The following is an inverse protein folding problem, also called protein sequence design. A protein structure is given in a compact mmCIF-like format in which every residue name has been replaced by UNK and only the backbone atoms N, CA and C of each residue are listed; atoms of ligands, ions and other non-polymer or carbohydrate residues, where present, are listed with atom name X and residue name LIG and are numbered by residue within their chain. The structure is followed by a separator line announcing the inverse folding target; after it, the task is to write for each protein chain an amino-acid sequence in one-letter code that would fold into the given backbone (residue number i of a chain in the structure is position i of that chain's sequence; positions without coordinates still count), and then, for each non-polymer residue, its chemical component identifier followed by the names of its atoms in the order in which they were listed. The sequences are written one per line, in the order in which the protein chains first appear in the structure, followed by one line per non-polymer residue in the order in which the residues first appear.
data_IF_212751488423
#
_entry.id   IF_212751488423
#
_cell.length_a   1.000
_cell.length_b   1.000
_cell.length_c   1.000
_cell.angle_alpha   90.00
_cell.angle_beta   90.00
_cell.angle_gamma   90.00
#
_symmetry.space_group_name_H-M   'P 1'
#
loop_
_entity.id
_entity.type
_entity.pdbx_description
1 polymer ?
#
# COMPACT_ATOMS: atom_id res chain seq x y z
N UNK A 1 -8.24 -15.40 2.81
CA UNK A 1 -9.64 -14.02 2.03
C UNK A 1 -10.03 -12.84 3.34
N UNK A 2 -9.57 -11.85 2.71
CA UNK A 2 -9.71 -10.56 3.42
C UNK A 2 -11.53 -9.87 2.93
N UNK A 3 -12.68 -10.03 3.63
CA UNK A 3 -14.06 -9.56 3.47
C UNK A 3 -14.02 -7.85 3.61
N UNK A 4 -14.54 -6.85 2.71
CA UNK A 4 -14.09 -5.75 2.80
C UNK A 4 -15.38 -4.95 2.28
N UNK A 5 -16.24 -4.38 3.23
CA UNK A 5 -17.41 -3.43 2.78
C UNK A 5 -17.21 -1.87 3.15
N UNK A 6 -18.32 -1.31 2.28
CA UNK A 6 -17.83 0.24 2.39
C UNK A 6 -19.05 0.55 3.80
N UNK A 7 -17.94 1.86 4.99
CA UNK A 7 -18.30 1.23 5.92
C UNK A 7 -19.77 2.72 5.93
N UNK A 8 -20.12 3.59 4.44
CA UNK A 8 -21.21 3.93 4.99
C UNK A 8 -22.17 4.71 3.28
N UNK A 9 -23.23 4.17 3.20
CA UNK A 9 -23.83 4.74 2.03
C UNK A 9 -23.70 6.30 1.69
N UNK A 10 -23.09 6.36 0.85
CA UNK A 10 -22.97 7.68 0.31
C UNK A 10 -21.85 8.40 0.65
N UNK A 11 -20.64 7.09 1.44
CA UNK A 11 -19.12 8.10 0.93
C UNK A 11 -18.29 7.71 -0.09
N UNK A 12 -17.57 8.69 0.15
CA UNK A 12 -16.79 9.02 -1.48
C UNK A 12 -15.78 8.04 -1.27
N UNK A 13 -15.40 6.72 -0.68
CA UNK A 13 -14.56 6.12 -0.17
C UNK A 13 -14.07 4.96 -1.20
N UNK A 14 -13.02 4.40 -1.22
CA UNK A 14 -11.98 4.04 -2.35
C UNK A 14 -13.39 2.29 -2.95
N UNK A 15 -13.84 2.15 -1.81
CA UNK A 15 -14.62 1.15 -1.73
C UNK A 15 -15.74 1.18 -3.22
N UNK A 16 -16.29 2.14 -2.74
CA UNK A 16 -17.53 2.82 -3.29
C UNK A 16 -17.07 3.30 -4.53
N UNK A 17 -15.77 3.57 -5.03
CA UNK A 17 -15.41 3.92 -6.87
C UNK A 17 -15.10 2.56 -7.20
N UNK A 18 -14.24 1.20 -6.49
CA UNK A 18 -14.60 0.13 -6.88
C UNK A 18 -15.58 -0.43 -7.54
N UNK A 19 -16.93 -0.18 -6.42
CA UNK A 19 -18.20 -0.96 -7.15
C UNK A 19 -18.81 -0.12 -8.08
N UNK A 20 -18.32 1.20 -8.08
CA UNK A 20 -19.13 1.97 -9.74
C UNK A 20 -18.45 1.28 -10.34
N UNK A 21 -16.48 1.50 -10.53
CA UNK A 21 -16.15 0.91 -12.00
C UNK A 21 -15.99 -0.69 -12.35
N UNK A 22 -16.03 -1.19 -11.34
CA UNK A 22 -16.24 -2.96 -11.40
C UNK A 22 -17.76 -2.92 -12.16
N UNK A 23 -19.05 -2.19 -11.27
CA UNK A 23 -20.41 -2.37 -11.56
C UNK A 23 -20.96 -3.36 -10.82
N UNK A 24 -20.69 -3.60 -9.38
CA UNK A 24 -20.85 -4.59 -8.67
C UNK A 24 -19.72 -5.13 -7.24
N UNK A 25 -20.27 -6.47 -6.67
CA UNK A 25 -19.06 -7.32 -5.87
C UNK A 25 -18.31 -7.82 -6.63
N UNK A 26 -17.09 -7.76 -6.34
CA UNK A 26 -16.09 -8.51 -7.11
C UNK A 26 -14.31 -8.49 -5.71
N UNK A 27 -13.63 -9.27 -6.36
CA UNK A 27 -12.24 -9.54 -6.35
C UNK A 27 -11.53 -8.11 -6.39
N UNK A 28 -11.16 -7.36 -5.34
CA UNK A 28 -10.37 -6.21 -5.53
C UNK A 28 -8.88 -6.41 -5.45
N UNK A 29 -8.13 -7.09 -4.86
CA UNK A 29 -7.05 -7.79 -5.06
C UNK A 29 -7.06 -9.41 -4.28
N UNK A 30 -5.38 -9.63 -4.92
CA UNK A 30 -4.60 -10.65 -5.17
C UNK A 30 -3.60 -10.50 -4.30
N UNK A 31 -3.04 -11.25 -3.35
CA UNK A 31 -1.76 -11.40 -2.44
C UNK A 31 -1.25 -12.66 -3.06
N UNK A 32 -0.06 -12.36 -3.49
CA UNK A 32 1.00 -13.69 -3.43
C UNK A 32 2.35 -13.73 -2.21
N UNK A 33 2.24 -14.83 -1.95
CA UNK A 33 3.05 -14.99 -1.22
C UNK A 33 4.49 -14.84 -1.93
N UNK A 34 5.37 -14.42 -1.22
CA UNK A 34 7.02 -14.44 -1.92
C UNK A 34 7.80 -15.16 -0.80
N UNK A 35 8.72 -15.14 -1.54
CA UNK A 35 9.88 -15.86 -0.14
C UNK A 35 10.92 -14.63 -0.44
N UNK A 36 11.25 -13.89 -1.10
CA UNK A 36 12.33 -12.67 -1.06
C UNK A 36 11.58 -11.67 -1.87
N UNK A 37 10.70 -10.85 -1.07
CA UNK A 37 9.92 -9.80 -1.87
C UNK A 37 10.61 -8.56 -2.47
N UNK A 38 11.92 -8.35 -1.83
CA UNK A 38 12.94 -7.26 -2.53
C UNK A 38 13.13 -7.97 -4.12
N UNK A 39 13.91 -8.76 -4.01
CA UNK A 39 14.20 -9.82 -5.70
C UNK A 39 13.21 -9.41 -6.28
N UNK A 40 11.78 -9.80 -5.83
CA UNK A 40 11.25 -10.19 -6.62
C UNK A 40 10.37 -8.76 -7.49
N UNK A 41 10.14 -7.47 -6.04
CA UNK A 41 9.91 -6.11 -7.07
C UNK A 41 10.67 -6.11 -7.79
N UNK A 42 12.50 -6.06 -7.37
CA UNK A 42 13.21 -5.45 -8.40
C UNK A 42 12.95 -6.16 -9.60
N UNK A 43 12.27 -7.67 -10.02
CA UNK A 43 12.38 -7.92 -10.75
C UNK A 43 11.18 -7.77 -11.94
N UNK A 44 10.04 -7.45 -10.96
CA UNK A 44 9.01 -6.81 -11.76
C UNK A 44 8.84 -5.67 -12.15
N UNK A 45 9.70 -4.56 -11.20
CA UNK A 45 10.31 -3.49 -12.02
C UNK A 45 10.40 -3.08 -13.08
N UNK A 46 12.09 -3.88 -13.43
CA UNK A 46 12.42 -4.19 -14.39
C UNK A 46 11.44 -4.87 -16.08
N UNK A 47 10.07 -5.33 -15.23
CA UNK A 47 8.94 -5.72 -16.48
C UNK A 47 7.87 -4.96 -16.50
N UNK A 48 8.34 -3.51 -16.23
CA UNK A 48 7.53 -2.69 -15.77
C UNK A 48 6.25 -2.41 -15.30
N UNK A 49 6.09 -3.28 -14.12
CA UNK A 49 5.66 -3.48 -13.22
C UNK A 49 5.34 -2.23 -12.26
N UNK A 50 4.37 -1.33 -12.39
CA UNK A 50 3.66 0.07 -11.25
C UNK A 50 3.64 -0.47 -10.11
N UNK A 51 4.07 0.51 -8.74
CA UNK A 51 3.70 -0.26 -7.51
C UNK A 51 3.01 1.14 -6.69
N UNK A 52 2.62 1.37 -5.93
CA UNK A 52 2.47 2.27 -5.15
C UNK A 52 3.20 2.89 -4.26
N UNK A 53 3.34 4.05 -4.40
CA UNK A 53 4.37 4.80 -3.97
C UNK A 53 4.38 4.81 -2.19
N UNK A 54 5.01 5.12 -1.17
CA UNK A 54 4.69 5.24 0.32
C UNK A 54 5.34 6.55 0.66
N UNK A 55 5.12 7.83 1.14
CA UNK A 55 5.91 8.74 1.78
C UNK A 55 6.93 8.49 2.46
N UNK A 56 7.76 9.20 2.58
CA UNK A 56 9.29 9.14 3.53
C UNK A 56 8.83 9.21 4.74
N UNK A 57 7.92 10.18 4.99
CA UNK A 57 7.48 10.15 6.50
C UNK A 57 7.02 8.36 7.29
N UNK A 58 6.10 8.11 6.66
CA UNK A 58 5.53 6.52 6.74
C UNK A 58 7.32 5.89 7.31
N UNK A 59 8.21 5.78 6.84
CA UNK A 59 9.59 4.82 7.34
C UNK A 59 10.44 5.50 8.27
N UNK A 60 10.05 6.80 8.40
CA UNK A 60 10.56 7.85 9.92
C UNK A 60 9.78 7.33 10.87
N UNK A 61 8.63 7.20 10.46
CA UNK A 61 7.83 6.52 12.01
C UNK A 61 8.13 4.96 12.30
N UNK A 62 8.22 4.00 11.14
CA UNK A 62 8.32 2.87 11.12
C UNK A 62 9.60 2.46 12.15
N UNK A 63 10.98 3.36 11.86
CA UNK A 63 12.36 3.35 12.49
C UNK A 63 11.48 3.50 14.23
N UNK A 64 10.88 4.74 14.47
CA UNK A 64 11.02 4.92 15.48
C UNK A 64 9.96 3.88 16.42
N UNK A 65 8.49 3.23 15.54
CA UNK A 65 8.51 2.34 16.39
C UNK A 65 8.97 1.28 16.12
N UNK A 66 10.28 0.33 15.57
CA UNK A 66 10.93 -0.67 15.64
C UNK A 66 11.52 -0.43 16.59
N UNK A 67 12.37 0.44 17.17
CA UNK A 67 13.43 0.79 18.20
C UNK A 67 12.74 0.82 19.50
N UNK A 68 10.86 0.59 19.34
CA UNK A 68 10.73 0.37 20.73
C UNK A 68 9.73 -1.48 20.32
N UNK A 69 10.18 -1.83 19.66
CA UNK A 69 10.43 -3.40 19.47
C UNK A 69 11.21 -4.22 19.51
N UNK A 70 10.49 -5.67 19.44
CA UNK A 70 11.95 -6.85 20.14
C UNK A 70 11.77 -7.24 18.68
N UNK A 71 11.17 -6.83 17.77
CA UNK A 71 11.18 -7.37 16.69
C UNK A 71 12.47 -6.56 15.30
N UNK A 72 13.24 -7.85 15.06
CA UNK A 72 14.68 -7.66 14.06
C UNK A 72 13.70 -7.63 12.43
N UNK A 73 14.01 -6.45 11.89
CA UNK A 73 13.71 -6.78 10.50
C UNK A 73 14.92 -7.13 9.66
N UNK A 74 14.87 -8.36 9.00
CA UNK A 74 16.66 -8.51 8.71
C UNK A 74 16.76 -7.89 7.43
N UNK A 75 15.81 -7.36 6.37
CA UNK A 75 15.95 -6.30 5.46
C UNK A 75 16.38 -5.20 5.66
N UNK A 76 17.56 -4.20 4.96
CA UNK A 76 17.77 -2.91 5.33
C UNK A 76 16.52 -2.34 4.93
N UNK A 77 16.51 -1.59 5.99
CA UNK A 77 15.59 0.03 5.86
C UNK A 77 15.44 0.47 4.92
N UNK A 78 16.89 0.84 4.39
CA UNK A 78 16.76 1.90 3.14
C UNK A 78 16.17 0.86 2.28
N UNK A 79 16.42 -0.11 1.43
CA UNK A 79 15.62 -1.14 0.54
C UNK A 79 14.74 -1.15 0.74
N UNK A 80 13.80 -1.08 1.82
CA UNK A 80 12.23 -1.23 2.39
C UNK A 80 11.98 0.37 1.77
N UNK A 81 12.39 1.58 2.14
CA UNK A 81 12.15 3.01 1.94
C UNK A 81 12.10 3.02 -0.18
N UNK A 82 13.10 2.65 -0.54
CA UNK A 82 13.45 3.09 -1.87
C UNK A 82 12.35 2.08 -3.14
N UNK A 83 12.21 0.76 -2.66
CA UNK A 83 11.01 -0.20 -2.71
C UNK A 83 9.54 -0.22 -2.62
N UNK A 84 9.29 1.14 -1.69
CA UNK A 84 7.96 1.37 -1.04
C UNK A 84 7.33 0.15 -0.51
N UNK A 85 8.22 -0.62 0.38
CA UNK A 85 7.44 -1.42 1.03
C UNK A 85 6.99 -1.51 2.44
N UNK A 86 5.40 -1.60 2.89
CA UNK A 86 5.06 -1.99 4.06
C UNK A 86 5.38 -2.73 5.23
N UNK A 87 5.62 -2.47 5.69
CA UNK A 87 5.84 -3.41 7.34
C UNK A 87 4.90 -2.84 8.35
N UNK A 88 4.56 -4.64 8.47
CA UNK A 88 3.89 -4.54 9.94
C UNK A 88 4.12 -5.60 10.84
N UNK A 89 4.48 -5.79 12.08
CA UNK A 89 4.44 -6.67 13.01
C UNK A 89 4.06 -6.71 14.19
N UNK A 90 4.16 -7.57 14.59
CA UNK A 90 3.90 -8.17 16.49
C UNK A 90 5.11 -8.57 17.23
N UNK A 91 4.72 -9.44 18.72
CA UNK A 91 5.47 -9.73 19.15
C UNK A 91 6.49 -11.11 18.74
N UNK A 92 6.14 -11.79 17.26
CA UNK A 92 6.76 -12.63 17.06
C UNK A 92 7.10 -13.07 15.97
N UNK A 93 7.06 -11.66 14.87
CA UNK A 93 7.43 -11.67 14.18
C UNK A 93 7.02 -10.44 13.09
N UNK A 94 7.31 -9.96 11.68
CA UNK A 94 7.09 -9.28 10.75
C UNK A 94 6.46 -9.89 9.81
N UNK A 95 5.75 -8.83 8.80
CA UNK A 95 5.05 -9.11 7.76
C UNK A 95 5.41 -7.54 6.50
N UNK A 96 5.94 -8.18 5.27
CA UNK A 96 6.11 -6.84 4.46
C UNK A 96 5.25 -7.19 2.88
N UNK A 97 4.91 -5.82 2.77
CA UNK A 97 3.68 -5.65 1.47
C UNK A 97 3.93 -4.71 1.17
N UNK A 98 3.78 -5.05 -0.35
CA UNK A 98 3.53 -3.77 -1.74
C UNK A 98 2.43 -4.40 -2.61
N UNK A 99 1.70 -3.04 -2.48
CA UNK A 99 0.76 -2.90 -3.73
C UNK A 99 1.25 -2.65 -5.10
N UNK A 100 0.61 -3.44 -6.91
CA UNK A 100 0.73 -2.91 -7.75
C UNK A 100 0.01 -2.00 -8.12
N UNK A 101 0.01 -0.55 -9.04
CA UNK A 101 -0.90 -0.05 -9.60
C UNK A 101 -2.55 -0.76 -10.03
N UNK A 102 -3.62 -0.13 -10.40
CA UNK A 102 -4.26 -1.18 -10.70
C UNK A 102 -4.08 -1.92 -12.41
N UNK A 103 -4.63 -3.47 -12.70
CA UNK A 103 -3.58 -4.22 -13.66
C UNK A 103 -4.36 -3.89 -14.86
N UNK A 104 -5.06 -2.90 -14.76
CA UNK A 104 -6.37 -2.12 -16.08
C UNK A 104 -6.31 -0.88 -15.74
N UNK A 105 -7.16 0.13 -16.66
CA UNK A 105 -7.32 1.35 -16.79
C UNK A 105 -8.35 1.69 -15.70
N UNK A 106 -9.22 1.04 -15.55
CA UNK A 106 -10.03 0.90 -14.23
C UNK A 106 -9.68 0.89 -13.21
N UNK A 107 -9.89 1.81 -11.98
CA UNK A 107 -9.58 1.35 -10.64
C UNK A 107 -9.97 0.22 -9.91
N UNK A 108 -9.35 -0.91 -10.25
CA UNK A 108 -10.39 -1.96 -9.98
C UNK A 108 -9.52 -3.81 -9.45
N UNK A 109 -9.18 -4.01 -10.35
CA UNK A 109 -7.84 -5.10 -9.59
C UNK A 109 -6.44 -4.70 -9.94
N UNK A 110 -5.96 -4.98 -8.25
CA UNK A 110 -4.73 -4.76 -8.28
C UNK A 110 -3.79 -6.19 -7.45
N UNK A 111 -2.60 -5.96 -7.92
CA UNK A 111 -2.14 -7.62 -7.01
C UNK A 111 -0.76 -6.90 -5.67
N UNK A 112 -0.87 -7.75 -5.23
CA UNK A 112 -0.08 -7.56 -3.13
C UNK A 112 0.60 -8.60 -3.83
N UNK A 113 2.14 -7.94 -3.47
CA UNK A 113 2.89 -9.15 -2.95
C UNK A 113 3.28 -9.39 -1.26
N UNK A 114 3.70 -10.11 -0.53
CA UNK A 114 3.00 -10.25 0.72
C UNK A 114 4.29 -11.83 0.79
N UNK A 115 5.63 -11.32 2.26
CA UNK A 115 6.43 -11.97 2.40
C UNK A 115 6.10 -12.17 4.01
N UNK A 116 5.97 -13.20 5.11
CA UNK A 116 5.74 -13.50 6.13
C UNK A 116 6.88 -14.00 6.79
N UNK A 117 7.30 -13.31 7.58
CA UNK A 117 9.14 -13.87 8.73
C UNK A 117 7.72 -13.96 10.01
N UNK A 118 7.64 -14.96 10.20
CA UNK A 118 6.97 -15.77 11.36
C UNK A 118 5.59 -14.98 12.14
N UNK A 119 4.88 -14.10 11.01
CA UNK A 119 3.95 -13.04 11.68
C UNK A 119 2.66 -14.15 10.59
N UNK A 120 1.46 -14.29 11.52
CA UNK A 120 0.16 -14.88 11.10
C UNK A 120 -0.87 -13.99 10.73
N UNK A 121 -0.96 -12.64 10.96
CA UNK A 121 -1.91 -11.55 11.03
C UNK A 121 -2.11 -10.61 9.28
N UNK A 122 -2.62 -10.05 9.42
CA UNK A 122 -3.23 -9.99 8.18
C UNK A 122 -2.70 -8.35 7.69
N UNK A 123 -1.59 -7.55 8.29
CA UNK A 123 -1.15 -6.86 8.16
C UNK A 123 -2.19 -5.57 8.36
N UNK A 124 -2.82 -5.43 8.73
CA UNK A 124 -4.46 -4.29 9.25
C UNK A 124 -3.54 -3.31 9.36
N UNK A 125 -2.48 -2.82 9.79
CA UNK A 125 -1.96 -1.40 9.98
C UNK A 125 -1.25 -1.00 8.93
N UNK A 126 -0.70 -2.27 8.06
CA UNK A 126 0.15 -1.52 6.55
C UNK A 126 -1.57 -1.15 5.81
N UNK A 127 -2.59 -1.65 5.90
CA UNK A 127 -3.58 -0.84 4.97
C UNK A 127 -4.44 -0.06 5.49
N UNK A 128 -4.49 0.47 6.34
CA UNK A 128 -4.26 1.72 6.66
C UNK A 128 -3.46 2.64 6.55
N UNK A 129 -2.58 2.35 6.89
CA UNK A 129 -1.16 2.99 6.25
C UNK A 129 -0.78 3.88 4.77
N UNK A 130 -1.41 2.38 4.12
CA UNK A 130 -1.33 2.62 2.56
C UNK A 130 -2.66 3.86 1.76
N UNK A 131 -4.22 3.77 2.70
CA UNK A 131 -4.63 4.57 2.89
C UNK A 131 -4.87 5.96 3.13
N UNK A 132 -4.18 5.85 4.19
CA UNK A 132 -4.01 7.03 4.67
C UNK A 132 -3.14 7.98 3.70
N UNK A 133 -2.06 7.42 3.06
CA UNK A 133 -1.34 7.93 2.13
C UNK A 133 -1.40 8.41 1.32
N UNK A 134 -1.87 7.17 0.91
CA UNK A 134 -2.98 7.46 -0.92
C UNK A 134 -3.84 8.89 -1.10
N UNK A 135 -4.36 8.66 0.28
CA UNK A 135 -5.83 9.75 0.30
C UNK A 135 -4.95 11.10 0.33
N UNK A 136 -3.93 11.20 1.07
CA UNK A 136 -3.39 12.44 1.22
C UNK A 136 -2.11 12.78 0.32
N UNK A 137 -1.72 11.82 -0.58
CA UNK A 137 -1.64 12.09 -2.34
C UNK A 137 -2.53 13.00 -2.97
N UNK A 138 -3.84 12.46 -2.81
CA UNK A 138 -4.48 12.56 -3.71
C UNK A 138 -5.24 14.02 -3.26
N UNK A 139 -5.04 14.23 -1.91
CA UNK A 139 -5.46 15.67 -1.67
C UNK A 139 -4.36 16.87 -1.89
N UNK A 140 -3.26 16.51 -1.45
CA UNK A 140 -1.84 17.31 -2.30
C UNK A 140 -1.86 17.35 -3.60
N UNK A 141 -2.44 16.10 -4.67
CA UNK A 141 -2.51 16.70 -6.05
C UNK A 141 -3.81 17.75 -6.36
N UNK A 142 -4.72 17.11 -5.70
CA UNK A 142 -5.81 18.29 -5.86
C UNK A 142 -5.79 20.10 -5.43
N UNK A 143 -4.96 20.12 -4.47
CA UNK A 143 -4.50 21.32 -3.86
C UNK A 143 -3.60 21.88 -4.91
N UNK A 144 -2.69 21.25 -5.50
CA UNK A 144 -1.46 21.55 -6.64
C UNK A 144 -2.47 22.04 -8.08
N UNK A 145 -3.53 21.24 -8.48
CA UNK A 145 -4.45 21.96 -9.21
C UNK A 145 -5.00 22.87 -8.98
N UNK A 146 -5.46 23.09 -7.97
CA UNK A 146 -6.28 24.51 -7.32
C UNK A 146 -5.81 25.52 -7.71
N UNK A 147 -4.03 25.81 -7.27
CA UNK A 147 -3.06 26.63 -7.35
C UNK A 147 -2.38 26.80 -9.09
N UNK A 148 -2.66 25.90 -9.70
CA UNK A 148 -2.30 26.17 -10.61
C UNK A 148 -3.36 27.09 -11.79
N UNK A 149 -4.77 27.16 -11.39
CA UNK A 149 -5.61 28.28 -12.11
C UNK A 149 -5.83 29.79 -11.54
N UNK A 150 -5.16 29.52 -9.95
CA UNK A 150 -5.09 31.20 -10.03
C UNK A 150 -3.68 31.74 -10.13
N UNK A 151 -2.53 31.01 -10.80
CA UNK A 151 -1.75 31.80 -11.37
C UNK A 151 -1.51 32.55 -12.86
N UNK A 152 -2.61 32.22 -14.03
CA UNK A 152 -3.02 32.58 -14.79
C UNK A 152 -3.88 33.56 -15.17
N UNK A 153 -4.00 34.57 -14.06
CA UNK A 153 -4.89 36.22 -14.22
C UNK A 153 -3.75 37.08 -14.41
#
# INVERSE_FOLDING_TARGET
MTLVESAKKNATDQISEFLYFNGGSGVQHIALLVDDIIETIEIMRERSVEFLSVPAVYYEMLGDRLKLSKVNVQESLEKIKELSILVDFDDNGYLLQIFTKPCQDRPTLFIELIQRHNFNGFGAGNVKALFDAVEREQEINREKQSNVDDTCL
#
